data_IF_689109754026
#
_entry.id   IF_689109754026
#
_cell.length_a   1.000
_cell.length_b   1.000
_cell.length_c   1.000
_cell.angle_alpha   90.00
_cell.angle_beta   90.00
_cell.angle_gamma   90.00
#
_symmetry.space_group_name_H-M   'P 1'
#
loop_
_entity.id
_entity.type
_entity.pdbx_description
1 polymer ?
#
# COMPACT_ATOMS: atom_id res chain seq x y z
N UNK A 1 6.12 1.63 -6.71
CA UNK A 1 6.06 1.62 -5.10
C UNK A 1 5.44 0.21 -5.53
N UNK A 2 5.22 -0.85 -5.56
CA UNK A 2 4.90 -2.09 -5.12
C UNK A 2 6.11 -2.91 -4.92
N UNK A 3 7.42 -2.57 -5.80
CA UNK A 3 8.49 -3.33 -5.81
C UNK A 3 9.17 -3.28 -4.87
N UNK A 4 9.15 -2.09 -4.66
CA UNK A 4 9.99 -1.53 -2.96
C UNK A 4 9.06 -1.51 -1.79
N UNK A 5 7.88 -2.30 -1.99
CA UNK A 5 7.53 -3.34 -0.83
C UNK A 5 7.79 -4.26 -0.68
N UNK A 6 8.15 -5.18 -1.40
CA UNK A 6 8.89 -6.59 -1.88
C UNK A 6 10.02 -6.46 -1.24
N UNK A 7 10.92 -5.51 -0.45
CA UNK A 7 11.77 -5.11 -0.20
C UNK A 7 11.60 -6.20 1.34
N UNK A 8 10.14 -6.12 1.73
CA UNK A 8 10.07 -6.76 2.80
C UNK A 8 10.12 -8.51 3.06
N UNK A 9 10.81 -8.78 1.89
CA UNK A 9 10.83 -10.33 1.89
C UNK A 9 9.73 -11.05 2.25
N UNK A 10 10.06 -11.97 3.26
CA UNK A 10 9.75 -13.04 3.88
C UNK A 10 8.65 -12.59 5.05
N UNK A 11 8.48 -11.22 4.98
CA UNK A 11 7.41 -10.52 5.96
C UNK A 11 6.22 -10.09 5.96
N UNK A 12 5.51 -10.22 4.14
CA UNK A 12 4.97 -10.41 3.90
C UNK A 12 4.27 -11.76 2.92
N UNK A 13 3.02 -12.36 3.34
CA UNK A 13 2.83 -13.49 2.86
C UNK A 13 2.83 -13.87 1.49
N UNK A 14 2.21 -12.23 0.42
CA UNK A 14 1.44 -11.96 -0.93
C UNK A 14 1.70 -10.90 -0.85
N UNK A 15 1.85 -10.12 -2.35
CA UNK A 15 1.49 -9.00 -2.42
C UNK A 15 0.63 -9.28 -3.98
N UNK A 16 -0.51 -8.62 -4.06
CA UNK A 16 -1.35 -8.59 -5.26
C UNK A 16 -1.65 -6.87 -5.93
N UNK A 17 -1.77 -6.91 -6.89
CA UNK A 17 -2.02 -5.53 -7.98
C UNK A 17 -3.46 -5.64 -8.20
N UNK A 18 -4.34 -4.73 -8.12
CA UNK A 18 -5.80 -4.89 -7.99
C UNK A 18 -6.38 -3.70 -9.18
N UNK A 19 -6.30 -4.04 -10.57
CA UNK A 19 -6.27 -2.82 -11.15
C UNK A 19 -7.67 -1.93 -11.05
N UNK A 20 -8.06 -0.69 -10.70
CA UNK A 20 -8.88 0.02 -10.54
C UNK A 20 -9.12 1.53 -11.49
N UNK A 21 -10.17 1.74 -11.55
CA UNK A 21 -10.92 3.05 -12.07
C UNK A 21 -10.44 4.48 -11.27
N UNK A 22 -10.75 5.33 -12.47
CA UNK A 22 -10.69 6.97 -11.68
C UNK A 22 -9.51 7.47 -10.87
N UNK A 23 -8.59 7.07 -11.56
CA UNK A 23 -7.21 7.25 -10.94
C UNK A 23 -6.79 6.76 -9.72
N UNK A 24 -7.64 5.82 -8.67
CA UNK A 24 -7.36 5.44 -7.71
C UNK A 24 -5.89 4.82 -7.16
N UNK A 25 -5.57 5.40 -6.09
CA UNK A 25 -4.45 4.54 -5.85
C UNK A 25 -4.68 4.05 -4.35
N UNK A 26 -4.84 2.85 -3.95
CA UNK A 26 -5.10 2.33 -2.49
C UNK A 26 -4.47 1.21 -2.44
N UNK A 27 -3.82 1.04 -1.16
CA UNK A 27 -2.93 0.75 -0.02
C UNK A 27 -4.00 0.00 1.01
N UNK A 28 -3.88 -1.58 0.96
CA UNK A 28 -4.91 -2.39 1.84
C UNK A 28 -3.58 -3.44 2.39
N UNK A 29 -3.70 -4.00 3.81
CA UNK A 29 -3.09 -5.01 4.88
C UNK A 29 -4.04 -5.82 5.30
N UNK A 30 -3.63 -6.64 5.00
CA UNK A 30 -4.91 -8.00 5.59
C UNK A 30 -6.34 -7.55 5.44
N UNK A 31 -6.82 -6.49 4.28
CA UNK A 31 -8.14 -6.62 4.04
C UNK A 31 -8.42 -5.21 4.29
N UNK A 32 -7.38 -4.33 5.37
CA UNK A 32 -7.68 -3.14 6.02
C UNK A 32 -7.15 -1.95 5.44
N UNK A 33 -7.56 -0.98 4.72
CA UNK A 33 -7.42 0.16 3.87
C UNK A 33 -6.42 1.07 4.56
N UNK A 34 -5.48 1.23 4.29
CA UNK A 34 -4.24 2.44 4.84
C UNK A 34 -3.75 3.21 4.19
N UNK A 35 -4.43 3.54 2.93
CA UNK A 35 -4.21 5.16 2.45
C UNK A 35 -5.07 4.80 0.92
N UNK A 36 -5.59 6.27 0.48
CA UNK A 36 -6.29 6.48 -0.37
C UNK A 36 -5.83 7.52 -1.08
N UNK A 37 -5.48 7.68 -1.98
CA UNK A 37 -4.95 8.60 -3.47
C UNK A 37 -6.44 9.49 -3.59
N UNK A 38 -7.58 8.54 -3.61
CA UNK A 38 -8.58 9.52 -3.89
C UNK A 38 -9.82 10.23 -2.54
N UNK A 39 -8.98 9.64 -1.04
CA UNK A 39 -9.47 10.76 0.10
C UNK A 39 -8.44 11.51 0.31
N UNK A 40 -6.73 11.18 0.21
CA UNK A 40 -6.01 12.39 0.54
C UNK A 40 -5.70 13.48 -0.81
N UNK A 41 -6.18 13.11 -1.88
CA UNK A 41 -5.96 14.09 -3.43
C UNK A 41 -4.07 13.83 -4.01
N UNK A 42 -3.56 13.12 -3.30
CA UNK A 42 -2.08 13.03 -3.12
C UNK A 42 -1.56 11.50 -3.45
N UNK A 43 -0.31 11.07 -4.38
CA UNK A 43 -0.21 10.11 -4.41
C UNK A 43 0.84 10.21 -3.16
N UNK A 44 0.94 8.75 -2.75
CA UNK A 44 1.78 8.36 -1.12
C UNK A 44 3.02 8.24 -1.37
N UNK A 45 4.10 8.57 -0.04
CA UNK A 45 4.70 8.72 0.43
C UNK A 45 5.30 7.38 0.33
N UNK A 46 6.74 6.68 0.30
CA UNK A 46 6.95 5.47 0.26
C UNK A 46 7.11 5.63 1.76
N UNK A 47 8.32 6.06 2.50
CA UNK A 47 8.02 6.01 3.60
C UNK A 47 7.35 5.87 4.83
N UNK A 48 6.16 6.77 4.50
CA UNK A 48 4.69 6.86 4.96
C UNK A 48 4.16 5.62 4.97
N UNK A 49 3.99 5.29 3.71
CA UNK A 49 3.27 3.40 3.35
C UNK A 49 3.94 2.71 3.92
N UNK A 50 5.97 2.61 4.20
CA UNK A 50 6.56 1.49 4.66
C UNK A 50 6.29 1.69 6.28
N UNK A 51 6.14 2.37 6.93
CA UNK A 51 5.31 2.72 8.49
C UNK A 51 4.16 2.57 8.52
N UNK A 52 3.10 2.74 7.75
CA UNK A 52 1.77 2.38 7.99
C UNK A 52 1.79 0.80 7.99
N UNK A 53 2.11 0.21 7.17
CA UNK A 53 2.71 -1.54 6.74
C UNK A 53 2.96 -2.06 7.91
N UNK A 54 4.36 -1.38 8.34
CA UNK A 54 5.24 -2.26 9.53
C UNK A 54 4.10 -2.05 10.95
N UNK A 55 3.44 -0.97 10.88
CA UNK A 55 2.54 -0.93 12.05
C UNK A 55 1.22 -1.79 12.31
N UNK A 56 0.89 -2.79 10.96
CA UNK A 56 -0.30 -3.59 10.43
C UNK A 56 0.83 -5.23 10.38
N UNK A 57 1.55 -5.25 10.33
CA UNK A 57 2.39 -6.43 10.37
C UNK A 57 2.49 -7.25 12.34
#
# INVERSE_FOLDING_TARGET
MAERILTLKQRIGSLKLVPSGGGAFEVSVNGQKIYSKLQTGEFPDFGAILKAIKGKL
#
